data_IF_141426877754
#
_entry.id   IF_141426877754
#
_cell.length_a   1.000
_cell.length_b   1.000
_cell.length_c   1.000
_cell.angle_alpha   90.00
_cell.angle_beta   90.00
_cell.angle_gamma   90.00
#
_symmetry.space_group_name_H-M   'P 1'
#
loop_
_entity.id
_entity.type
_entity.pdbx_description
1 polymer ?
#
# COMPACT_ATOMS: atom_id res chain seq x y z
N UNK A 1 -13.88 -20.75 0.95
CA UNK A 1 -12.62 -20.25 1.23
C UNK A 1 -11.85 -20.25 1.80
N UNK A 2 -10.77 -21.39 1.79
CA UNK A 2 -10.12 -21.35 2.57
C UNK A 2 -8.80 -21.06 2.74
N UNK A 3 -8.64 -19.70 4.05
CA UNK A 3 -7.49 -18.46 3.93
C UNK A 3 -6.51 -19.75 4.24
N UNK A 4 -5.37 -19.55 3.16
CA UNK A 4 -4.07 -20.41 3.84
C UNK A 4 -3.78 -19.41 4.67
N UNK A 5 -2.81 -20.19 5.95
CA UNK A 5 -2.68 -19.30 7.16
C UNK A 5 -1.55 -18.37 6.22
N UNK A 6 -1.25 -17.10 6.27
CA UNK A 6 -0.04 -16.53 5.76
C UNK A 6 1.20 -16.59 6.17
N UNK A 7 2.52 -17.25 5.72
CA UNK A 7 3.72 -17.40 5.91
C UNK A 7 4.70 -16.09 5.42
N UNK A 8 6.17 -16.06 5.80
CA UNK A 8 6.78 -14.99 5.91
C UNK A 8 7.06 -14.78 4.38
N UNK A 9 6.55 -15.46 3.41
CA UNK A 9 6.83 -15.68 1.81
C UNK A 9 5.30 -15.16 1.08
N UNK A 10 4.60 -14.53 1.68
CA UNK A 10 2.93 -14.78 1.60
C UNK A 10 3.68 -13.05 1.28
N UNK A 11 3.45 -12.69 0.23
CA UNK A 11 3.42 -11.03 -0.50
C UNK A 11 1.83 -10.30 0.37
N UNK A 12 2.09 -9.38 0.55
CA UNK A 12 1.56 -8.23 1.19
C UNK A 12 1.29 -7.27 0.60
N UNK A 13 0.35 -6.37 0.38
CA UNK A 13 0.07 -4.59 -0.08
C UNK A 13 -0.95 -4.16 0.90
N UNK A 14 -0.78 -3.13 0.22
CA UNK A 14 -2.56 -1.37 0.59
C UNK A 14 -3.32 -2.25 -0.11
N UNK A 15 -4.32 -2.55 0.53
CA UNK A 15 -5.74 -2.86 -0.30
C UNK A 15 -6.58 -1.32 0.07
N UNK A 16 -6.22 -0.07 -0.71
CA UNK A 16 -6.74 0.93 -0.85
C UNK A 16 -8.11 1.00 -0.97
N UNK A 17 -9.16 -0.22 -1.96
CA UNK A 17 -10.52 -0.08 -1.54
C UNK A 17 -11.44 -0.76 -0.77
N UNK A 18 -10.27 -2.11 -0.23
CA UNK A 18 -10.56 -2.53 0.98
C UNK A 18 -10.59 -1.14 1.99
N UNK A 19 -9.62 -0.49 2.30
CA UNK A 19 -9.40 0.46 3.24
C UNK A 19 -10.54 1.85 3.55
N UNK A 20 -10.38 2.47 2.35
CA UNK A 20 -11.93 3.50 1.51
C UNK A 20 -12.86 2.74 2.35
N UNK A 21 -13.57 1.59 2.19
CA UNK A 21 -14.50 1.05 2.14
C UNK A 21 -14.77 0.92 3.93
N UNK A 22 -13.89 0.34 4.51
CA UNK A 22 -13.58 0.21 5.85
C UNK A 22 -13.49 0.81 7.09
N UNK A 23 -12.84 1.92 6.69
CA UNK A 23 -12.31 3.02 7.42
C UNK A 23 -12.38 4.21 6.99
N UNK A 24 -13.17 5.00 7.96
CA UNK A 24 -13.35 6.76 7.37
C UNK A 24 -12.29 7.40 7.33
N UNK A 25 -11.38 7.30 8.18
CA UNK A 25 -10.08 8.33 8.10
C UNK A 25 -8.90 7.82 7.35
N UNK A 26 -9.06 7.02 6.40
CA UNK A 26 -8.10 6.72 5.79
C UNK A 26 -7.54 7.68 4.86
N UNK A 27 -8.28 8.41 4.63
CA UNK A 27 -8.14 9.64 3.46
C UNK A 27 -7.30 11.04 4.60
N UNK A 28 -8.01 11.41 5.80
CA UNK A 28 -7.13 12.38 7.01
C UNK A 28 -5.98 11.91 6.76
N UNK A 29 -6.06 10.38 7.42
CA UNK A 29 -4.68 9.84 7.47
C UNK A 29 -3.36 9.87 6.56
N UNK A 30 -3.55 9.67 4.93
CA UNK A 30 -2.82 9.76 4.05
C UNK A 30 -2.42 11.70 3.58
N UNK A 31 -3.36 12.11 4.14
CA UNK A 31 -2.76 13.54 3.91
C UNK A 31 -1.64 14.16 4.93
N UNK A 32 -1.65 13.48 6.05
CA UNK A 32 -0.85 13.58 7.22
C UNK A 32 0.22 12.69 6.68
N UNK A 33 0.71 12.01 5.51
CA UNK A 33 1.57 11.90 5.34
C UNK A 33 2.40 12.81 3.98
N UNK A 34 1.69 13.48 3.79
CA UNK A 34 2.40 14.67 2.75
C UNK A 34 3.27 15.44 3.10
N UNK A 35 4.18 15.58 2.31
CA UNK A 35 5.39 16.70 2.39
C UNK A 35 4.58 18.22 2.85
N UNK A 36 4.64 19.39 3.87
CA UNK A 36 4.86 20.42 3.98
C UNK A 36 4.01 20.80 2.64
N UNK A 37 4.38 21.08 1.31
CA UNK A 37 4.02 21.68 0.14
C UNK A 37 2.83 21.00 -0.04
N UNK A 38 2.97 19.81 0.19
CA UNK A 38 1.67 19.22 -0.91
C UNK A 38 0.44 19.25 0.10
N UNK A 39 0.83 19.12 1.50
CA UNK A 39 -0.55 19.39 2.48
C UNK A 39 -1.31 20.79 2.11
N UNK A 40 -0.25 22.04 1.94
CA UNK A 40 -0.51 23.29 1.33
C UNK A 40 -1.61 22.96 0.62
N UNK A 41 -1.28 22.06 -0.76
CA UNK A 41 -1.70 22.30 -1.66
C UNK A 41 -2.94 21.10 -2.17
N UNK A 42 -3.32 20.38 -0.87
CA UNK A 42 -4.49 19.33 -1.20
C UNK A 42 -5.47 19.73 0.05
N UNK A 43 -5.05 20.97 0.81
CA UNK A 43 -6.00 21.37 1.88
C UNK A 43 -7.61 21.66 1.53
N UNK A 44 -7.93 21.85 0.56
CA UNK A 44 -9.31 22.74 0.03
C UNK A 44 -9.84 20.80 -0.95
N UNK A 45 -9.24 20.23 -1.38
CA UNK A 45 -9.28 18.66 -2.19
C UNK A 45 -10.65 17.88 -0.80
N UNK A 46 -11.36 17.81 -2.04
CA UNK A 46 -12.27 16.60 -0.93
C UNK A 46 -12.30 15.26 -1.27
N UNK A 47 -12.45 14.30 -0.31
CA UNK A 47 -12.48 12.84 -0.62
C UNK A 47 -12.48 12.53 -1.71
N UNK A 48 -11.71 11.27 -2.52
CA UNK A 48 -11.96 10.42 -3.53
C UNK A 48 -11.60 11.36 -4.40
N UNK A 49 -11.24 12.76 -4.46
CA UNK A 49 -11.40 13.44 -5.62
C UNK A 49 -10.50 13.22 -6.96
N UNK A 50 -10.90 12.50 -8.39
CA UNK A 50 -10.21 12.20 -9.36
C UNK A 50 -9.38 13.13 -10.10
N UNK A 51 -8.24 13.13 -10.37
CA UNK A 51 -7.48 14.16 -11.04
C UNK A 51 -6.98 13.33 -12.61
N UNK A 52 -6.87 13.95 -13.31
CA UNK A 52 -5.99 13.69 -14.57
C UNK A 52 -4.95 13.60 -14.73
N UNK A 53 -4.04 12.61 -13.95
CA UNK A 53 -2.72 12.75 -14.39
C UNK A 53 -1.96 12.52 -15.55
N UNK A 54 -1.10 13.57 -15.82
CA UNK A 54 -0.67 12.71 -17.19
C UNK A 54 0.84 12.28 -17.22
N UNK A 55 0.83 10.71 -17.57
CA UNK A 55 2.71 10.10 -17.53
C UNK A 55 3.67 10.88 -18.03
N UNK A 56 4.39 11.65 -16.85
CA UNK A 56 5.49 12.08 -18.15
C UNK A 56 6.21 11.51 -19.34
N UNK A 57 6.23 9.39 -18.85
CA UNK A 57 6.91 9.31 -19.82
C UNK A 57 6.09 8.58 -21.15
N UNK A 58 4.56 8.56 -21.02
CA UNK A 58 3.97 7.59 -22.01
C UNK A 58 2.81 9.05 -22.79
N UNK A 59 2.87 9.93 -21.87
CA UNK A 59 1.53 11.12 -22.37
C UNK A 59 0.33 10.61 -21.95
N UNK A 60 0.43 9.21 -21.47
CA UNK A 60 -1.13 8.87 -21.28
C UNK A 60 -1.47 10.04 -20.25
N UNK A 61 -3.46 10.10 -19.89
CA UNK A 61 -4.00 10.44 -19.31
C UNK A 61 -4.87 9.28 -18.56
N UNK A 62 -4.78 9.57 -17.13
CA UNK A 62 -4.84 8.34 -16.41
C UNK A 62 -5.83 9.01 -15.36
N UNK A 63 -7.04 9.19 -14.56
CA UNK A 63 -7.63 9.27 -14.01
C UNK A 63 -7.25 8.42 -12.30
N UNK A 64 -6.72 9.24 -11.38
CA UNK A 64 -6.12 9.05 -10.28
C UNK A 64 -6.39 9.94 -9.05
N UNK A 65 -6.68 8.90 -7.80
CA UNK A 65 -6.73 9.73 -6.60
C UNK A 65 -5.26 10.56 -6.36
N UNK A 66 -5.71 11.70 -6.33
CA UNK A 66 -5.03 13.44 -6.46
C UNK A 66 -4.15 12.93 -5.21
N UNK A 67 -4.33 12.45 -3.81
CA UNK A 67 -3.10 12.48 -3.22
C UNK A 67 -2.64 11.12 -2.95
N UNK A 68 -3.09 10.40 -3.19
CA UNK A 68 -2.63 9.04 -3.24
C UNK A 68 -1.62 9.02 -4.23
N UNK A 69 -1.63 9.51 -5.36
CA UNK A 69 -0.63 9.41 -6.31
C UNK A 69 0.35 10.33 -6.27
N UNK A 70 -0.10 11.60 -5.72
CA UNK A 70 1.49 12.44 -5.32
C UNK A 70 1.85 12.02 -3.93
N UNK A 71 1.52 11.11 -2.61
CA UNK A 71 1.96 10.96 -2.17
C UNK A 71 2.76 9.50 -2.19
N UNK A 72 2.69 8.35 -3.60
CA UNK A 72 3.48 7.56 -3.81
C UNK A 72 4.30 8.00 -5.03
N UNK A 73 4.32 9.14 -5.72
CA UNK A 73 5.10 9.35 -6.86
C UNK A 73 6.32 10.21 -6.30
N UNK A 74 5.85 11.30 -5.20
CA UNK A 74 6.87 12.33 -4.83
C UNK A 74 7.02 12.12 -3.27
N UNK A 75 6.12 12.10 -2.28
CA UNK A 75 6.53 12.56 -0.95
C UNK A 75 7.01 11.16 -0.41
N UNK A 76 6.47 9.62 -0.65
CA UNK A 76 7.19 8.82 0.22
C UNK A 76 8.17 8.63 -0.46
N UNK A 77 8.73 9.20 -1.67
CA UNK A 77 10.06 9.17 -1.82
C UNK A 77 11.43 9.82 -1.52
N UNK A 78 10.66 10.79 -0.75
CA UNK A 78 11.39 11.75 0.01
C UNK A 78 12.81 11.03 1.09
N UNK A 79 13.94 11.32 1.44
CA UNK A 79 14.63 11.14 2.45
C UNK A 79 14.29 10.93 3.71
N UNK A 80 13.12 11.63 4.19
CA UNK A 80 12.49 12.18 5.75
C UNK A 80 11.74 11.29 5.33
N UNK A 81 10.95 10.99 4.28
CA UNK A 81 9.87 10.24 4.61
C UNK A 81 9.71 8.58 5.51
N UNK A 82 11.38 8.03 5.34
CA UNK A 82 11.76 6.65 5.93
C UNK A 82 12.20 6.99 7.06
N UNK A 83 11.15 7.49 8.24
CA UNK A 83 12.21 7.49 9.42
C UNK A 83 12.38 5.76 10.12
N UNK A 84 13.91 6.12 10.68
CA UNK A 84 13.85 4.47 11.49
C UNK A 84 13.25 4.24 12.92
N UNK A 85 12.50 5.36 13.60
CA UNK A 85 12.11 4.96 14.45
C UNK A 85 10.63 4.57 14.29
N UNK A 86 9.89 4.90 13.74
CA UNK A 86 8.55 4.46 13.52
C UNK A 86 8.20 2.76 13.88
N UNK A 87 6.73 2.82 13.90
CA UNK A 87 5.97 2.11 14.94
C UNK A 87 6.26 0.48 13.74
N UNK A 88 5.59 -0.29 13.32
CA UNK A 88 6.08 -1.61 12.97
C UNK A 88 5.31 -1.50 11.71
N UNK A 89 4.18 -1.35 12.33
CA UNK A 89 2.55 -1.26 11.16
C UNK A 89 3.23 -0.19 10.29
N UNK A 90 3.76 1.01 10.70
CA UNK A 90 3.64 2.27 10.17
C UNK A 90 5.05 2.36 9.66
N UNK A 91 6.33 1.31 9.54
CA UNK A 91 7.06 1.30 8.88
C UNK A 91 7.10 0.33 7.28
N UNK A 92 6.30 -0.79 7.63
CA UNK A 92 5.80 -1.55 6.62
C UNK A 92 4.62 -0.76 6.01
N UNK A 93 3.91 -0.06 6.37
CA UNK A 93 2.60 1.22 5.39
C UNK A 93 3.71 1.77 4.59
N UNK A 94 4.50 2.22 5.22
CA UNK A 94 5.69 3.57 4.45
C UNK A 94 6.19 2.61 3.45
N UNK A 95 6.82 1.47 3.98
CA UNK A 95 7.83 0.91 2.95
C UNK A 95 7.13 0.52 1.69
N UNK A 96 5.57 -0.06 1.60
CA UNK A 96 4.38 0.38 0.18
C UNK A 96 4.68 1.48 -0.23
N UNK A 97 3.90 2.28 0.29
CA UNK A 97 4.08 3.56 -0.67
C UNK A 97 5.24 3.60 -0.99
N UNK A 98 6.28 3.95 -0.74
CA UNK A 98 7.63 4.36 -1.37
C UNK A 98 7.93 3.33 -2.47
N UNK A 99 7.74 2.08 -2.41
CA UNK A 99 7.83 1.05 -3.29
C UNK A 99 6.76 1.21 -4.73
N UNK A 100 5.61 2.25 -4.57
CA UNK A 100 4.39 2.16 -5.28
C UNK A 100 3.16 1.30 -5.27
N UNK A 101 3.36 0.79 -4.17
CA UNK A 101 2.82 -0.43 -3.61
C UNK A 101 2.36 -1.88 -4.49
N UNK A 102 3.67 -2.25 -5.03
CA UNK A 102 4.06 -3.30 -5.52
C UNK A 102 3.79 -4.49 -4.47
N UNK A 103 3.65 -5.35 -4.30
CA UNK A 103 3.69 -6.49 -3.39
C UNK A 103 4.64 -7.01 -3.08
N UNK A 104 4.75 -7.16 -1.72
CA UNK A 104 5.97 -7.82 -1.10
C UNK A 104 6.00 -8.66 0.27
N UNK A 105 6.62 -9.79 -0.14
CA UNK A 105 6.66 -10.44 1.62
C UNK A 105 7.26 -9.98 2.60
N UNK A 106 7.00 -10.78 4.16
CA UNK A 106 7.79 -10.65 4.99
C UNK A 106 8.77 -10.32 5.27
N UNK A 107 9.82 -11.28 3.92
CA UNK A 107 11.19 -11.59 4.02
C UNK A 107 11.89 -10.38 3.52
N UNK A 108 10.74 -10.11 2.41
CA UNK A 108 11.53 -8.72 1.11
C UNK A 108 11.28 -7.57 2.40
N UNK A 109 10.66 -7.10 3.20
CA UNK A 109 9.93 -6.08 4.12
C UNK A 109 11.15 -5.97 5.02
N UNK A 110 12.03 -7.54 5.62
CA UNK A 110 12.90 -7.56 6.71
C UNK A 110 13.89 -7.39 6.15
N UNK A 111 14.19 -7.24 4.73
CA UNK A 111 15.74 -6.83 4.14
C UNK A 111 15.75 -5.42 4.37
N UNK A 112 14.15 -4.92 3.62
CA UNK A 112 14.59 -3.48 3.41
C UNK A 112 13.69 -2.38 5.08
N UNK A 113 13.50 -3.06 6.09
CA UNK A 113 13.42 -2.53 7.47
C UNK A 113 14.30 -2.77 8.40
N UNK A 114 15.17 -3.48 7.97
CA UNK A 114 16.16 -4.10 9.01
C UNK A 114 15.46 -4.47 10.28
N UNK A 115 13.83 -5.19 10.03
CA UNK A 115 13.51 -6.01 11.39
C UNK A 115 13.22 -7.52 10.87
N UNK A 116 12.83 -8.21 12.20
CA UNK A 116 12.84 -9.71 11.94
C UNK A 116 11.39 -9.81 11.29
N UNK A 117 11.11 -10.64 10.10
CA UNK A 117 10.73 -11.32 8.84
C UNK A 117 9.32 -11.94 9.69
N UNK A 118 9.34 -12.78 11.00
CA UNK A 118 8.49 -13.55 11.72
C UNK A 118 7.77 -12.02 12.74
N UNK A 119 8.73 -11.33 13.34
CA UNK A 119 7.73 -10.02 13.92
C UNK A 119 6.92 -9.03 12.68
N UNK A 120 7.92 -8.78 11.74
CA UNK A 120 6.62 -8.05 10.32
C UNK A 120 5.25 -8.89 9.98
N UNK A 121 5.54 -10.51 9.79
CA UNK A 121 4.39 -11.25 9.63
C UNK A 121 3.48 -11.36 10.55
N UNK A 122 3.75 -11.31 12.18
CA UNK A 122 2.78 -11.57 13.03
C UNK A 122 2.28 -10.45 13.47
N UNK A 123 2.53 -9.26 13.06
CA UNK A 123 1.89 -7.84 13.23
C UNK A 123 0.77 -7.68 11.83
N UNK A 124 1.40 -7.97 10.74
CA UNK A 124 0.16 -7.54 9.57
C UNK A 124 -0.41 -8.89 9.36
N UNK A 125 -0.26 -10.20 9.76
CA UNK A 125 -1.19 -11.32 9.46
C UNK A 125 -2.42 -11.45 10.93
N UNK A 126 -2.53 -10.52 11.59
CA UNK A 126 -2.92 -10.65 12.90
C UNK A 126 -4.84 -10.52 12.31
N UNK A 127 -5.49 -10.87 13.55
CA UNK A 127 -6.94 -10.36 12.98
C UNK A 127 -7.60 -8.98 13.01
N UNK A 128 -6.52 -8.23 12.88
CA UNK A 128 -6.61 -6.65 12.60
C UNK A 128 -6.09 -6.10 11.92
N UNK A 129 -7.02 -5.64 10.54
CA UNK A 129 -5.86 -5.43 9.40
C UNK A 129 -5.55 -3.64 9.66
N UNK A 130 -4.42 -3.39 9.81
CA UNK A 130 -3.94 -2.02 10.03
C UNK A 130 -3.74 -1.34 8.35
N UNK A 131 -4.45 -0.38 7.99
CA UNK A 131 -4.33 0.33 7.21
C UNK A 131 -4.59 0.01 5.63
N UNK A 132 -5.39 -1.13 5.48
CA UNK A 132 -5.70 -1.90 4.52
C UNK A 132 -4.16 -2.86 4.13
N UNK A 133 -3.35 -3.35 5.03
CA UNK A 133 -2.49 -4.20 5.03
C UNK A 133 -3.05 -5.61 5.12
N UNK A 134 -2.79 -6.08 3.66
CA UNK A 134 -3.57 -7.39 3.31
C UNK A 134 -2.47 -8.70 3.00
N UNK A 135 -2.71 -9.89 2.75
CA UNK A 135 -2.16 -10.74 2.02
C UNK A 135 -2.56 -10.44 0.54
N UNK A 136 -1.68 -10.42 -0.26
CA UNK A 136 -2.27 -10.42 -2.03
C UNK A 136 -2.28 -11.64 -3.05
N UNK A 137 -3.83 -11.56 -2.97
CA UNK A 137 -4.28 -12.77 -3.24
C UNK A 137 -4.01 -13.24 -5.10
N UNK A 138 -2.86 -13.01 -5.73
CA UNK A 138 -2.56 -13.31 -7.19
C UNK A 138 -4.24 -14.00 -7.05
N UNK A 139 -4.74 -13.77 -8.32
CA UNK A 139 -6.49 -14.16 -8.66
C UNK A 139 -5.65 -15.46 -9.92
N UNK A 140 -4.92 -16.56 -9.41
CA UNK A 140 -4.64 -17.70 -10.22
C UNK A 140 -5.94 -18.04 -11.17
N UNK A 141 -6.15 -17.58 -12.41
CA UNK A 141 -7.13 -18.39 -13.21
C UNK A 141 -6.95 -20.18 -12.68
N UNK A 142 -8.14 -20.30 -12.33
CA UNK A 142 -8.34 -22.16 -12.42
C UNK A 142 -7.75 -22.89 -13.96
N UNK A 143 -6.60 -23.53 -13.64
CA UNK A 143 -6.53 -24.39 -14.74
C UNK A 143 -8.12 -24.81 -15.41
N UNK A 144 -8.75 -24.82 -16.37
CA UNK A 144 -9.45 -25.30 -17.45
C UNK A 144 -9.28 -26.39 -16.94
N UNK A 145 -10.60 -27.49 -16.62
CA UNK A 145 -10.34 -28.56 -16.85
C UNK A 145 -10.36 -29.04 -18.11
N UNK A 146 -8.89 -29.68 -18.53
CA UNK A 146 -9.54 -30.45 -19.70
C UNK A 146 -9.95 -31.64 -19.60
N UNK A 147 -11.24 -31.77 -20.63
CA UNK A 147 -12.29 -32.59 -20.31
C UNK A 147 -11.91 -33.41 -21.35
N UNK A 148 -10.91 -34.72 -20.76
CA UNK A 148 -11.03 -35.70 -21.59
C UNK A 148 -11.90 -36.34 -22.32
N UNK A 149 -11.99 -36.70 -23.24
CA UNK A 149 -12.74 -37.37 -24.36
C UNK A 149 -12.12 -38.84 -23.96
#
# INVERSE_FOLDING_TARGET
MSLLKPSIRTPFHIDFDWWKKNERDWHVFLRSLLCPEHQEAFAEVEEGEMIDWIDPNTAEVKAVDGIQHTLMSHCALLPEFSDSHTAMVEAVFRAFLANGNVPMSAEELSKKLERPAETILRTISGPRVYRGLRPYQQNIPNPVAEDGE
#
